data_IF_389814714895
#
_entry.id   IF_389814714895
#
_cell.length_a   1.000
_cell.length_b   1.000
_cell.length_c   1.000
_cell.angle_alpha   90.00
_cell.angle_beta   90.00
_cell.angle_gamma   90.00
#
_symmetry.space_group_name_H-M   'P 1'
#
loop_
_entity.id
_entity.type
_entity.pdbx_description
1 polymer ?
#
# COMPACT_ATOMS: atom_id res chain seq x y z
N UNK A 1 -16.34 -26.25 6.07
CA UNK A 1 -17.57 -26.77 6.74
C UNK A 1 -16.80 -27.18 8.05
N UNK A 2 -17.39 -25.87 8.87
CA UNK A 2 -18.02 -25.87 10.44
C UNK A 2 -18.27 -24.76 10.83
N UNK A 3 -19.40 -24.22 10.27
CA UNK A 3 -19.88 -23.14 10.98
C UNK A 3 -20.09 -22.75 12.52
N UNK A 4 -19.55 -22.03 12.97
CA UNK A 4 -19.44 -21.76 14.52
C UNK A 4 -20.11 -20.55 14.92
N UNK A 5 -21.92 -20.74 15.17
CA UNK A 5 -23.10 -18.74 15.37
C UNK A 5 -22.85 -18.71 16.48
N UNK A 6 -21.70 -17.99 17.17
CA UNK A 6 -22.19 -17.46 19.10
C UNK A 6 -23.24 -16.59 19.13
N UNK A 7 -24.58 -17.22 19.47
CA UNK A 7 -25.67 -16.02 20.27
C UNK A 7 -25.66 -15.05 21.18
N UNK A 8 -26.14 -13.97 20.59
CA UNK A 8 -26.29 -13.20 21.73
C UNK A 8 -27.37 -12.97 21.97
N UNK A 9 -27.76 -13.62 23.35
CA UNK A 9 -28.63 -13.85 23.83
C UNK A 9 -29.43 -11.84 24.39
N UNK A 10 -30.47 -11.73 23.79
CA UNK A 10 -30.88 -10.51 24.55
C UNK A 10 -32.48 -10.86 25.10
N UNK A 11 -32.20 -10.22 26.50
CA UNK A 11 -33.38 -10.36 27.52
C UNK A 11 -35.04 -9.52 26.20
N UNK A 12 -35.73 -9.45 26.27
CA UNK A 12 -36.80 -8.86 26.33
C UNK A 12 -37.88 -9.39 27.04
N UNK A 13 -38.19 -7.96 27.94
CA UNK A 13 -39.43 -7.79 28.99
C UNK A 13 -40.13 -6.19 28.26
N UNK A 14 -41.49 -6.74 28.84
CA UNK A 14 -42.75 -6.79 28.19
C UNK A 14 -42.94 -5.30 27.60
N UNK A 15 -43.98 -6.06 26.77
CA UNK A 15 -45.36 -5.48 26.69
C UNK A 15 -45.90 -3.81 26.46
N UNK A 16 -46.27 -3.88 25.47
CA UNK A 16 -47.93 -2.87 25.53
C UNK A 16 -48.14 -2.91 23.97
N UNK A 17 -48.80 -3.18 23.26
CA UNK A 17 -50.21 -3.32 22.47
C UNK A 17 -50.63 -1.51 22.24
N UNK A 18 -50.71 -0.75 21.57
CA UNK A 18 -51.33 0.14 20.61
C UNK A 18 -50.54 1.04 19.25
N UNK A 19 -51.67 0.80 18.78
CA UNK A 19 -51.92 1.12 17.74
C UNK A 19 -51.44 2.56 17.09
N UNK A 20 -50.64 2.79 16.44
CA UNK A 20 -50.41 4.10 15.83
C UNK A 20 -49.50 4.12 14.23
N UNK A 21 -50.45 4.69 13.36
CA UNK A 21 -50.28 4.63 12.06
C UNK A 21 -49.04 5.21 11.43
N UNK A 22 -47.81 4.48 11.59
CA UNK A 22 -46.20 4.69 10.85
C UNK A 22 -46.03 4.03 9.93
N UNK A 23 -46.56 5.46 8.75
CA UNK A 23 -45.46 5.36 7.62
C UNK A 23 -44.22 4.94 7.30
N UNK A 24 -44.17 3.72 6.92
CA UNK A 24 -42.78 3.36 6.46
C UNK A 24 -42.30 3.45 5.52
N UNK A 25 -42.12 5.06 5.48
CA UNK A 25 -40.60 5.28 5.05
C UNK A 25 -39.46 4.32 4.53
N UNK A 26 -39.66 3.44 3.65
CA UNK A 26 -38.58 2.42 3.41
C UNK A 26 -37.82 3.74 2.89
N UNK A 27 -37.03 4.15 3.66
CA UNK A 27 -35.47 4.97 3.16
C UNK A 27 -34.67 3.69 3.22
N UNK A 28 -34.55 2.81 2.04
CA UNK A 28 -33.09 2.95 1.68
C UNK A 28 -32.52 3.20 2.68
N UNK A 29 -31.60 3.32 3.25
CA UNK A 29 -30.60 2.75 3.78
C UNK A 29 -29.90 2.01 2.88
N UNK A 30 -30.03 2.47 1.45
CA UNK A 30 -28.34 1.74 0.94
C UNK A 30 -27.24 2.23 1.62
N UNK A 31 -26.97 1.90 2.58
CA UNK A 31 -25.47 1.66 3.03
C UNK A 31 -24.75 1.76 1.55
N UNK A 32 -24.54 3.43 1.90
CA UNK A 32 -23.29 3.58 0.75
C UNK A 32 -21.58 2.50 1.38
N UNK A 33 -21.54 1.55 0.73
CA UNK A 33 -20.60 1.20 0.97
C UNK A 33 -19.55 1.79 1.12
N UNK A 34 -19.30 2.79 1.75
CA UNK A 34 -17.83 3.54 1.62
C UNK A 34 -16.96 2.62 0.55
N UNK A 35 -17.35 3.19 -0.73
CA UNK A 35 -16.36 2.24 -1.75
C UNK A 35 -14.78 3.13 -1.63
N UNK A 36 -14.31 2.17 -0.51
CA UNK A 36 -12.97 1.94 -0.48
C UNK A 36 -12.59 1.96 -1.82
N UNK A 37 -11.65 2.77 -2.20
CA UNK A 37 -11.09 3.01 -3.72
C UNK A 37 -10.41 1.79 -3.66
N UNK A 38 -10.62 1.12 -4.77
CA UNK A 38 -10.30 -0.31 -4.59
C UNK A 38 -8.54 -0.08 -5.40
N UNK A 39 -7.97 -0.13 -4.71
CA UNK A 39 -6.39 -0.44 -5.00
C UNK A 39 -5.58 -1.87 -5.62
N UNK A 40 -4.88 -1.79 -6.12
CA UNK A 40 -3.46 -3.07 -6.93
C UNK A 40 -2.33 -2.55 -6.66
N UNK A 41 -1.70 -3.24 -6.50
CA UNK A 41 -0.13 -3.54 -6.48
C UNK A 41 0.81 -3.88 -7.97
N UNK A 42 1.16 -2.79 -8.45
CA UNK A 42 1.98 -3.39 -9.87
C UNK A 42 3.03 -3.56 -9.03
N UNK A 43 3.73 -4.80 -9.61
CA UNK A 43 4.95 -4.65 -9.38
C UNK A 43 5.85 -4.80 -11.23
N UNK A 44 6.61 -3.91 -11.26
CA UNK A 44 7.53 -3.31 -12.63
C UNK A 44 8.34 -4.94 -12.74
N UNK A 45 8.28 -4.87 -13.94
CA UNK A 45 9.24 -6.15 -14.72
C UNK A 45 9.92 -6.01 -15.72
N UNK A 46 11.02 -5.99 -16.40
CA UNK A 46 11.50 -5.19 -17.47
C UNK A 46 10.69 -6.46 -18.78
N UNK A 47 10.05 -7.46 -18.87
CA UNK A 47 9.32 -7.88 -19.99
C UNK A 47 8.03 -6.47 -20.09
N UNK A 48 7.43 -5.62 -18.99
CA UNK A 48 6.68 -5.18 -19.15
C UNK A 48 6.88 -3.68 -20.29
N UNK A 49 8.69 -3.47 -20.25
CA UNK A 49 8.72 -2.71 -21.48
C UNK A 49 8.22 -2.50 -22.81
N UNK A 50 8.17 -3.82 -23.56
CA UNK A 50 7.54 -4.41 -24.83
C UNK A 50 5.89 -4.27 -24.31
N UNK A 51 5.58 -3.88 -23.47
CA UNK A 51 3.71 -3.62 -23.33
C UNK A 51 3.73 -2.21 -24.23
N UNK A 52 2.68 -1.95 -25.18
CA UNK A 52 2.81 -0.33 -25.75
C UNK A 52 2.41 0.41 -24.74
N UNK A 53 2.18 1.61 -25.03
CA UNK A 53 1.67 2.98 -24.06
C UNK A 53 0.33 2.71 -24.47
N UNK A 54 -0.13 2.32 -25.62
CA UNK A 54 -1.57 1.73 -25.77
C UNK A 54 -2.38 0.77 -25.22
N UNK A 55 -2.08 -0.53 -25.31
CA UNK A 55 -2.38 -1.52 -24.16
C UNK A 55 -2.09 -1.18 -22.79
N UNK A 56 -1.12 0.00 -22.12
CA UNK A 56 -1.31 0.00 -21.01
C UNK A 56 -1.90 1.04 -20.68
N UNK A 57 -2.62 1.72 -21.38
CA UNK A 57 -3.82 2.91 -21.20
C UNK A 57 -4.91 1.83 -21.09
N UNK A 58 -5.10 1.06 -22.19
CA UNK A 58 -6.49 0.02 -22.41
C UNK A 58 -6.67 -0.64 -20.82
N UNK A 59 -5.24 -0.86 -20.82
CA UNK A 59 -5.43 -1.52 -18.65
C UNK A 59 -5.89 -0.48 -17.91
N UNK A 60 -5.91 0.71 -18.14
CA UNK A 60 -5.93 1.39 -16.79
C UNK A 60 -7.42 1.52 -17.11
N UNK A 61 -7.63 2.11 -18.28
CA UNK A 61 -9.69 2.19 -18.45
C UNK A 61 -9.85 0.84 -17.98
N UNK A 62 -9.50 -0.23 -18.05
CA UNK A 62 -10.28 -1.65 -17.79
C UNK A 62 -10.16 -1.75 -15.94
N UNK A 63 -9.16 -1.29 -15.07
CA UNK A 63 -8.95 -1.35 -13.90
C UNK A 63 -10.44 -0.29 -13.37
N UNK A 64 -10.12 0.97 -13.80
CA UNK A 64 -10.93 1.98 -13.55
C UNK A 64 -12.29 1.86 -13.57
N UNK A 65 -12.53 0.97 -14.70
CA UNK A 65 -14.06 0.56 -14.56
C UNK A 65 -14.67 -0.65 -13.81
N UNK A 66 -14.05 -1.33 -13.43
CA UNK A 66 -14.02 -2.29 -12.47
C UNK A 66 -14.02 -1.80 -10.95
N UNK A 67 -13.61 -0.55 -11.07
CA UNK A 67 -13.73 0.77 -9.75
C UNK A 67 -12.52 0.75 -8.76
N UNK A 68 -11.14 0.33 -9.41
CA UNK A 68 -9.89 0.20 -8.82
C UNK A 68 -10.05 2.01 -9.32
N UNK A 69 -9.38 2.85 -8.19
CA UNK A 69 -8.68 4.01 -8.28
C UNK A 69 -7.32 4.78 -7.60
N UNK A 70 -7.37 3.37 -7.33
CA UNK A 70 -5.29 3.38 -6.79
C UNK A 70 -4.66 2.28 -7.34
N UNK A 71 -3.52 2.70 -7.81
CA UNK A 71 -2.43 2.02 -7.91
C UNK A 71 -1.12 2.00 -7.46
N UNK A 72 -0.71 0.84 -6.56
CA UNK A 72 0.61 0.96 -5.91
C UNK A 72 1.67 0.22 -7.03
N UNK A 73 2.62 1.41 -7.35
CA UNK A 73 3.54 1.12 -8.15
C UNK A 73 4.48 0.28 -6.96
N UNK A 74 5.00 -0.65 -6.96
CA UNK A 74 5.58 -1.33 -5.47
C UNK A 74 7.37 -0.74 -5.74
N UNK A 75 8.36 -0.55 -6.87
CA UNK A 75 9.37 0.36 -6.37
C UNK A 75 9.20 0.88 -7.95
N UNK A 76 10.29 1.73 -8.19
CA UNK A 76 10.64 2.70 -8.96
C UNK A 76 12.11 2.32 -9.11
N UNK A 77 12.86 0.92 -8.05
CA UNK A 77 14.03 0.24 -8.56
C UNK A 77 14.55 -0.97 -7.51
N UNK A 78 14.72 -1.70 -8.15
CA UNK A 78 14.88 -3.17 -7.54
C UNK A 78 16.41 -3.62 -8.12
N UNK A 79 17.09 -3.61 -7.08
CA UNK A 79 18.73 -3.93 -6.85
C UNK A 79 19.24 -2.63 -7.91
N UNK A 80 19.50 -3.17 -9.00
CA UNK A 80 20.45 -2.49 -10.18
C UNK A 80 19.22 -2.32 -11.05
N UNK A 81 18.11 -2.34 -10.92
CA UNK A 81 17.66 -2.32 -11.95
C UNK A 81 16.32 -1.04 -11.70
N UNK A 82 16.89 0.14 -12.59
CA UNK A 82 15.73 1.14 -12.39
C UNK A 82 14.71 1.13 -13.00
N UNK A 83 14.53 0.77 -14.31
CA UNK A 83 13.54 0.29 -14.96
C UNK A 83 13.92 1.94 -15.62
N UNK A 84 14.52 2.34 -16.24
CA UNK A 84 15.00 3.68 -16.95
C UNK A 84 14.64 4.88 -16.31
N UNK A 85 14.61 5.05 -14.79
CA UNK A 85 14.28 6.20 -14.15
C UNK A 85 13.59 6.67 -14.41
N UNK A 86 13.68 8.13 -13.86
CA UNK A 86 12.20 9.23 -13.78
C UNK A 86 11.97 9.28 -14.94
N UNK A 87 12.31 9.05 -15.80
CA UNK A 87 12.23 9.88 -17.57
C UNK A 87 11.94 8.02 -18.23
N UNK A 88 12.10 7.10 -17.60
CA UNK A 88 11.87 5.97 -18.38
C UNK A 88 11.11 5.43 -18.54
N UNK A 89 10.93 4.39 -18.90
CA UNK A 89 9.44 3.25 -19.76
C UNK A 89 8.62 3.49 -18.71
N UNK A 90 9.20 3.05 -17.60
CA UNK A 90 8.09 3.09 -16.19
C UNK A 90 7.51 4.04 -16.05
N UNK A 91 8.20 5.43 -16.07
CA UNK A 91 7.62 6.89 -15.87
C UNK A 91 6.07 7.27 -16.91
N UNK A 92 6.61 6.99 -18.12
CA UNK A 92 5.79 6.85 -19.16
C UNK A 92 4.49 5.77 -19.10
N UNK A 93 4.70 4.71 -17.93
CA UNK A 93 3.79 3.83 -18.02
C UNK A 93 2.78 4.16 -16.45
N UNK A 94 3.43 5.18 -15.59
CA UNK A 94 2.41 5.68 -14.61
C UNK A 94 1.92 6.79 -14.84
N UNK A 95 2.83 7.62 -16.16
CA UNK A 95 1.57 8.86 -16.89
C UNK A 95 0.33 8.12 -17.22
N UNK A 96 0.35 7.00 -18.01
CA UNK A 96 -0.25 6.88 -18.89
C UNK A 96 -1.62 6.69 -17.94
N UNK A 97 -1.26 5.77 -16.79
CA UNK A 97 -2.34 5.59 -16.15
C UNK A 97 -3.21 6.63 -15.03
N UNK A 98 -1.95 7.73 -14.55
CA UNK A 98 -2.80 8.78 -14.72
C UNK A 98 -4.11 9.60 -15.24
N UNK A 99 -4.12 9.33 -16.72
CA UNK A 99 -5.43 9.82 -17.55
C UNK A 99 -6.44 9.19 -17.22
N UNK A 100 -6.64 8.15 -16.29
CA UNK A 100 -7.80 7.16 -16.22
C UNK A 100 -8.56 7.84 -14.89
N UNK A 101 -8.09 8.36 -14.37
CA UNK A 101 -8.82 9.02 -12.63
C UNK A 101 -7.95 8.08 -12.13
N UNK A 102 -6.87 7.18 -12.46
CA UNK A 102 -6.30 6.71 -11.11
C UNK A 102 -5.32 7.43 -10.38
N UNK A 103 -5.25 7.21 -9.38
CA UNK A 103 -3.91 8.02 -8.45
C UNK A 103 -2.77 7.03 -7.78
N UNK A 104 -2.01 7.36 -7.77
CA UNK A 104 -0.74 6.42 -7.55
C UNK A 104 -0.26 6.77 -6.53
N UNK A 105 -0.21 5.49 -6.23
CA UNK A 105 0.93 5.55 -4.21
C UNK A 105 2.48 5.00 -5.64
N UNK A 106 3.44 6.04 -5.06
CA UNK A 106 5.22 5.67 -5.80
C UNK A 106 5.60 5.12 -5.37
N UNK A 107 6.24 3.76 -5.44
CA UNK A 107 7.41 3.15 -4.81
C UNK A 107 8.45 3.55 -4.93
N UNK A 108 9.81 3.30 -4.01
CA UNK A 108 10.96 3.91 -3.79
C UNK A 108 11.71 2.68 -4.36
N UNK A 109 12.85 2.60 -3.91
CA UNK A 109 14.12 1.18 -3.85
C UNK A 109 13.74 0.30 -2.73
N UNK A 110 13.80 -0.94 -3.56
CA UNK A 110 13.43 -2.41 -2.98
C UNK A 110 15.01 -3.02 -2.96
N UNK A 111 15.54 -3.78 -2.05
CA UNK A 111 16.51 -4.17 -1.69
C UNK A 111 16.17 -5.65 -2.04
N UNK A 112 16.49 -6.89 -3.68
CA UNK A 112 16.12 -8.24 -3.60
C UNK A 112 17.06 -9.19 -2.27
N UNK A 113 17.62 -8.59 -1.52
CA UNK A 113 18.10 -8.91 -0.57
C UNK A 113 17.47 -9.11 1.00
N UNK A 114 16.08 -8.17 1.02
CA UNK A 114 15.56 -7.50 2.44
C UNK A 114 15.37 -8.54 3.14
N UNK A 115 14.66 -9.46 3.00
CA UNK A 115 14.38 -10.80 3.80
C UNK A 115 15.42 -11.11 4.10
N UNK A 116 16.58 -11.63 3.58
CA UNK A 116 18.25 -11.77 4.25
C UNK A 116 18.54 -11.13 4.78
N UNK A 117 18.68 -9.85 5.14
CA UNK A 117 19.16 -8.90 6.01
C UNK A 117 18.36 -8.57 7.08
N UNK A 118 16.90 -8.52 6.84
CA UNK A 118 16.13 -7.83 8.27
C UNK A 118 16.26 -9.25 9.22
N UNK A 119 16.86 -10.40 8.89
CA UNK A 119 16.17 -11.54 9.88
C UNK A 119 17.81 -11.78 10.59
N UNK A 120 18.26 -11.00 10.84
CA UNK A 120 19.27 -10.57 11.72
C UNK A 120 19.54 -9.99 13.42
N UNK A 121 20.39 -10.23 13.94
CA UNK A 121 20.12 -9.52 15.39
C UNK A 121 20.21 -8.13 15.36
N UNK A 122 19.93 -7.30 16.73
CA UNK A 122 19.23 -6.25 16.65
C UNK A 122 20.56 -4.85 15.98
N UNK A 123 21.77 -5.60 16.50
CA UNK A 123 22.94 -4.50 15.60
C UNK A 123 22.95 -4.73 14.19
N UNK A 124 23.14 -5.75 13.95
CA UNK A 124 23.36 -5.94 12.50
C UNK A 124 21.82 -5.89 11.19
N UNK A 125 20.71 -6.17 12.08
CA UNK A 125 19.41 -5.08 11.44
C UNK A 125 19.32 -3.66 11.88
N UNK A 126 20.02 -3.05 12.61
CA UNK A 126 19.73 -1.61 12.98
C UNK A 126 20.69 -0.68 11.90
N UNK A 127 21.80 -1.28 11.40
CA UNK A 127 23.00 -1.25 10.23
C UNK A 127 22.44 -1.41 8.50
N UNK A 128 21.61 -2.64 8.40
CA UNK A 128 21.05 -2.59 7.11
C UNK A 128 19.92 -1.68 7.21
N UNK A 129 19.01 -1.38 8.04
CA UNK A 129 17.99 -0.72 8.00
C UNK A 129 18.60 0.92 7.46
N UNK A 130 19.63 1.05 7.96
CA UNK A 130 20.55 2.79 8.19
C UNK A 130 20.67 2.56 6.85
N UNK A 131 20.94 2.01 6.22
CA UNK A 131 21.25 1.54 4.82
C UNK A 131 20.40 1.45 3.81
N UNK A 132 19.35 0.58 3.85
CA UNK A 132 18.22 0.47 3.21
C UNK A 132 17.93 2.21 3.13
N UNK A 133 17.51 2.75 4.27
CA UNK A 133 16.79 3.79 4.34
C UNK A 133 17.41 4.90 3.40
N UNK A 134 18.64 5.03 3.60
CA UNK A 134 19.82 6.09 3.08
C UNK A 134 19.41 5.44 1.17
N UNK A 135 19.10 4.37 1.34
CA UNK A 135 18.92 3.99 -0.38
C UNK A 135 17.84 4.30 -0.75
N UNK A 136 16.60 4.73 0.35
CA UNK A 136 15.05 4.86 -0.51
C UNK A 136 15.16 6.36 -0.14
N UNK A 137 15.78 7.07 0.41
CA UNK A 137 16.06 8.48 0.55
C UNK A 137 16.90 8.81 -1.19
N UNK A 138 17.91 8.71 -1.27
CA UNK A 138 18.34 8.38 -2.58
C UNK A 138 17.63 8.22 -4.13
N UNK A 139 16.53 7.09 -3.81
CA UNK A 139 15.82 7.06 -4.73
C UNK A 139 14.55 8.13 -4.79
N UNK A 140 14.11 8.37 -3.44
CA UNK A 140 13.38 9.80 -3.37
C UNK A 140 13.72 10.86 -4.37
N UNK A 141 14.93 11.78 -3.81
CA UNK A 141 15.61 12.46 -4.91
C UNK A 141 15.84 12.35 -6.59
N UNK A 142 16.23 11.27 -6.60
CA UNK A 142 15.98 10.93 -8.36
C UNK A 142 14.67 11.42 -8.39
N UNK A 143 13.35 10.84 -8.11
CA UNK A 143 12.40 10.79 -8.65
C UNK A 143 11.34 12.47 -7.65
N UNK A 144 12.13 13.17 -7.17
CA UNK A 144 11.60 14.30 -6.54
C UNK A 144 11.12 15.01 -7.64
N UNK A 145 11.80 15.46 -8.76
CA UNK A 145 11.44 15.84 -9.41
C UNK A 145 10.13 15.99 -10.21
N UNK A 146 10.12 14.35 -10.93
CA UNK A 146 8.68 13.39 -11.31
C UNK A 146 7.80 14.08 -10.30
N UNK A 147 7.94 13.71 -8.73
CA UNK A 147 6.87 13.90 -8.08
C UNK A 147 5.86 15.07 -7.92
N UNK A 148 6.98 16.16 -8.00
CA UNK A 148 6.31 17.47 -8.31
C UNK A 148 5.71 17.64 -9.16
N UNK A 149 6.30 17.75 -10.41
CA UNK A 149 5.41 17.48 -11.72
C UNK A 149 3.46 16.72 -11.61
N UNK A 150 3.66 15.73 -11.10
CA UNK A 150 2.09 14.60 -10.95
C UNK A 150 1.22 15.11 -9.56
N UNK A 151 2.32 15.53 -9.04
CA UNK A 151 1.60 15.99 -7.68
C UNK A 151 -0.15 15.76 -7.27
N UNK A 152 -0.60 16.45 -8.33
CA UNK A 152 -2.45 16.26 -8.39
C UNK A 152 -2.97 15.02 -9.13
N UNK A 153 -2.10 14.00 -9.05
CA UNK A 153 -2.17 12.41 -9.42
C UNK A 153 -1.25 11.60 -8.29
N UNK A 154 -0.28 11.82 -7.89
CA UNK A 154 0.46 11.31 -7.00
C UNK A 154 -0.03 11.03 -5.44
N UNK A 155 -0.59 10.24 -5.05
CA UNK A 155 -1.13 10.29 -3.57
C UNK A 155 -0.30 10.02 -2.11
N UNK A 156 1.24 9.77 -2.84
CA UNK A 156 1.96 9.80 -1.66
C UNK A 156 3.37 8.44 -2.43
N UNK A 157 4.15 8.31 -1.15
CA UNK A 157 5.23 7.24 -1.50
C UNK A 157 4.76 6.00 -0.70
N UNK A 158 5.60 5.13 -1.31
CA UNK A 158 5.43 3.71 -0.86
C UNK A 158 6.49 3.20 -0.49
N UNK A 159 7.23 2.80 0.68
CA UNK A 159 8.54 2.32 1.16
C UNK A 159 8.80 0.72 1.06
N UNK A 160 9.30 -0.03 -0.13
CA UNK A 160 8.90 -1.33 -0.18
C UNK A 160 9.26 -1.47 1.04
N UNK A 161 9.11 -1.82 2.30
CA UNK A 161 9.68 -2.82 3.38
C UNK A 161 8.62 -3.42 3.27
N UNK A 162 8.81 -4.52 3.82
CA UNK A 162 7.76 -5.76 4.44
C UNK A 162 8.13 -5.77 5.80
N UNK A 163 7.39 -5.13 6.71
CA UNK A 163 7.73 -4.82 8.01
C UNK A 163 6.57 -6.19 8.81
N UNK A 164 7.66 -6.61 9.84
CA UNK A 164 6.62 -7.70 10.34
C UNK A 164 7.19 -8.24 11.64
N UNK A 165 6.42 -8.81 12.55
CA UNK A 165 5.76 -9.21 14.20
C UNK A 165 7.15 -9.47 14.49
N UNK A 166 7.59 -10.53 13.33
CA UNK A 166 8.62 -11.75 13.55
C UNK A 166 9.87 -11.14 13.20
N UNK A 167 10.23 -10.14 12.45
CA UNK A 167 11.67 -9.64 12.40
C UNK A 167 12.16 -8.70 14.10
N UNK A 168 10.72 -7.93 14.67
CA UNK A 168 10.84 -7.15 15.46
C UNK A 168 10.28 -7.68 16.79
N UNK A 169 10.63 -8.96 17.27
CA UNK A 169 10.43 -9.76 18.28
C UNK A 169 10.30 -8.89 19.62
N UNK A 170 11.34 -7.69 19.52
CA UNK A 170 12.38 -7.40 21.08
C UNK A 170 11.46 -5.90 21.32
N UNK A 171 10.92 -5.42 22.48
CA UNK A 171 10.66 -4.34 22.39
C UNK A 171 12.14 -3.33 22.12
N UNK A 172 13.14 -2.93 22.04
CA UNK A 172 14.32 -2.54 21.54
C UNK A 172 14.27 -2.34 19.95
N UNK A 173 13.91 -3.64 19.33
CA UNK A 173 14.07 -3.55 18.22
C UNK A 173 13.01 -2.63 17.60
N UNK A 174 11.59 -2.64 18.55
CA UNK A 174 10.58 -2.09 18.11
C UNK A 174 10.57 -0.26 17.99
N UNK A 175 11.36 -0.48 19.42
CA UNK A 175 12.07 1.05 19.53
C UNK A 175 12.56 1.85 18.34
N UNK A 176 13.44 0.86 18.18
CA UNK A 176 14.69 1.08 17.31
C UNK A 176 14.07 1.64 15.98
N UNK A 177 12.84 0.80 15.38
CA UNK A 177 12.00 0.78 14.13
C UNK A 177 11.18 2.01 14.53
N UNK A 178 10.66 1.98 15.37
CA UNK A 178 10.16 3.21 15.22
C UNK A 178 10.47 4.36 15.42
N UNK A 179 11.63 4.70 16.10
CA UNK A 179 12.88 5.95 16.02
C UNK A 179 13.02 6.13 14.76
N UNK A 180 13.70 5.31 13.86
CA UNK A 180 14.06 5.68 12.45
C UNK A 180 12.81 6.09 11.55
N UNK A 181 11.76 5.12 11.62
CA UNK A 181 10.47 5.84 11.11
C UNK A 181 10.35 7.33 11.24
N UNK A 182 10.33 7.62 12.79
CA UNK A 182 10.11 9.02 13.06
C UNK A 182 10.91 9.59 12.62
N UNK A 183 12.31 9.58 12.29
CA UNK A 183 13.06 10.54 11.63
C UNK A 183 13.19 10.49 9.78
N UNK A 184 12.64 9.31 9.41
CA UNK A 184 12.06 9.13 8.15
C UNK A 184 11.08 9.79 7.39
N UNK A 185 10.09 10.17 8.38
CA UNK A 185 8.83 10.88 8.08
C UNK A 185 9.29 12.62 7.74
N UNK A 186 10.24 13.12 8.22
CA UNK A 186 11.46 14.69 7.96
C UNK A 186 11.75 14.20 7.05
N UNK A 187 11.94 13.40 5.88
CA UNK A 187 12.88 13.57 4.94
C UNK A 187 12.01 13.25 3.64
N UNK A 188 10.67 13.27 3.84
CA UNK A 188 9.60 13.35 2.38
C UNK A 188 9.08 14.67 2.64
N UNK A 189 8.54 14.77 1.50
CA UNK A 189 7.05 15.85 1.07
C UNK A 189 5.62 15.20 1.53
N UNK A 190 5.83 13.96 1.08
CA UNK A 190 4.87 13.24 0.44
C UNK A 190 4.17 12.69 1.56
N UNK A 191 3.01 12.33 1.84
CA UNK A 191 2.66 11.33 2.57
C UNK A 191 3.27 9.93 2.02
N UNK A 192 3.61 9.16 3.69
CA UNK A 192 4.33 8.07 3.25
C UNK A 192 3.52 6.42 3.85
N UNK A 193 3.54 5.53 2.96
CA UNK A 193 2.75 4.23 3.13
C UNK A 193 3.79 3.26 2.95
N UNK A 194 3.78 2.34 4.14
CA UNK A 194 4.49 0.94 4.54
C UNK A 194 3.22 -0.19 4.54
N UNK A 195 3.97 -1.44 4.47
CA UNK A 195 3.16 -2.59 4.41
C UNK A 195 3.80 -3.04 5.48
N UNK A 196 2.61 -3.93 6.44
CA UNK A 196 2.61 -4.67 7.43
C UNK A 196 1.97 -5.73 7.55
N UNK A 197 3.38 -6.85 7.87
CA UNK A 197 2.56 -8.35 7.84
C UNK A 197 2.64 -8.72 9.47
N UNK A 198 1.31 -9.46 9.79
CA UNK A 198 1.56 -10.10 10.89
C UNK A 198 1.76 -11.40 10.76
N UNK A 199 2.47 -12.14 11.48
CA UNK A 199 2.85 -13.69 11.38
C UNK A 199 1.67 -14.93 11.81
N UNK A 200 0.98 -14.21 12.45
CA UNK A 200 -0.43 -14.82 12.70
C UNK A 200 -0.23 -16.45 12.43
N UNK A 201 0.44 -17.17 13.30
CA UNK A 201 0.99 -18.63 12.94
C UNK A 201 -0.27 -19.01 12.28
N UNK A 202 0.05 -19.61 11.07
CA UNK A 202 -0.66 -20.83 10.25
C UNK A 202 -0.58 -22.06 11.08
N UNK A 203 -1.62 -22.66 10.88
CA UNK A 203 -1.74 -24.42 11.52
C UNK A 203 -0.44 -24.37 10.68
N UNK A 204 0.53 -25.91 11.67
CA UNK A 204 1.63 -26.70 11.13
C UNK A 204 0.61 -27.73 10.51
N UNK A 205 0.78 -28.28 9.11
CA UNK A 205 -0.18 -29.27 8.26
C UNK A 205 0.30 -30.73 9.59
#
# INVERSE_FOLDING_TARGET
MATYTTKFTNKQVRRCCLTAFFLILLTSCKQKVDNHDLGVFYQPLNQDRDISLKQWKEFGEEISDIGIKNVVIQWTQYGNEAFGESHGWLAQRMEALQDDNIKLWVGLYSDPNYFREIHTNATEQKVYLTEYFNKLHKSYVQWKTWLRIHSNKVQGLYLPLELSDYDFKTPAQREQLANILKQQIKLYDEPLMISLYLSGQLPQS
#
